data_IF_735801742485
#
_entry.id   IF_735801742485
#
_cell.length_a   1.000
_cell.length_b   1.000
_cell.length_c   1.000
_cell.angle_alpha   90.00
_cell.angle_beta   90.00
_cell.angle_gamma   90.00
#
_symmetry.space_group_name_H-M   'P 1'
#
loop_
_entity.id
_entity.type
_entity.pdbx_description
1 polymer ?
#
# COMPACT_ATOMS: atom_id res chain seq x y z
N UNK A 1 5.38 9.53 -1.57
CA UNK A 1 5.38 8.96 -0.57
C UNK A 1 5.37 7.28 -0.99
N UNK A 2 6.01 6.37 -1.03
CA UNK A 2 5.62 5.29 -1.19
C UNK A 2 4.62 4.17 -0.54
N UNK A 3 3.60 3.48 -0.73
CA UNK A 3 2.75 3.01 0.18
C UNK A 3 2.49 1.48 0.07
N UNK A 4 2.26 0.58 0.15
CA UNK A 4 2.58 -0.66 0.49
C UNK A 4 4.05 -1.64 -0.56
N UNK A 5 4.99 -1.52 -0.55
CA UNK A 5 5.84 -2.18 -1.09
C UNK A 5 6.31 -3.04 -0.78
N UNK A 6 6.26 -4.51 -1.87
CA UNK A 6 6.91 -5.65 -1.24
C UNK A 6 8.37 -5.72 -0.80
N UNK A 7 9.00 -6.54 -0.24
CA UNK A 7 9.96 -6.90 0.40
C UNK A 7 10.62 -6.23 0.96
N UNK A 8 9.54 -4.98 1.70
CA UNK A 8 10.31 -3.52 2.39
C UNK A 8 10.40 -3.99 3.88
N UNK A 9 11.08 -3.62 4.87
CA UNK A 9 11.58 -3.52 6.33
C UNK A 9 10.14 -3.67 6.78
N UNK A 10 9.89 -2.03 6.16
CA UNK A 10 8.14 -1.62 6.93
C UNK A 10 7.10 -1.99 6.11
N UNK A 11 7.00 -2.79 5.55
CA UNK A 11 5.66 -3.39 5.29
C UNK A 11 5.89 -5.32 6.06
N UNK A 12 6.94 -5.58 6.40
CA UNK A 12 7.54 -6.79 6.51
C UNK A 12 6.93 -6.56 8.31
N UNK A 13 7.36 -5.44 8.96
CA UNK A 13 6.78 -4.83 10.70
C UNK A 13 4.95 -4.80 10.26
N UNK A 14 4.21 -4.11 9.30
CA UNK A 14 3.38 -3.85 9.32
C UNK A 14 2.60 -5.26 9.07
N UNK A 15 2.81 -6.09 8.28
CA UNK A 15 2.19 -7.37 7.81
C UNK A 15 2.18 -8.37 8.83
N UNK A 16 3.80 -8.07 9.71
CA UNK A 16 3.65 -9.40 10.65
C UNK A 16 2.39 -9.91 11.95
N UNK A 17 1.53 -8.89 12.44
CA UNK A 17 1.06 -8.79 13.11
C UNK A 17 -0.59 -9.35 12.55
N UNK A 18 -0.38 -8.85 11.74
CA UNK A 18 -2.05 -9.04 11.28
C UNK A 18 -2.17 -9.82 9.47
N UNK A 19 -1.17 -9.98 8.88
CA UNK A 19 -1.09 -10.68 7.96
C UNK A 19 -1.01 -10.00 6.41
N UNK A 20 -0.76 -10.09 5.31
CA UNK A 20 -0.49 -9.17 4.07
C UNK A 20 -2.21 -9.16 3.68
N UNK A 21 -3.12 -10.43 3.84
CA UNK A 21 -4.26 -9.99 2.70
C UNK A 21 -5.07 -8.80 3.58
N UNK A 22 -5.06 -7.99 5.13
CA UNK A 22 -5.56 -7.19 5.21
C UNK A 22 -4.92 -5.98 4.45
N UNK A 23 -3.69 -5.52 3.88
CA UNK A 23 -3.12 -4.48 3.63
C UNK A 23 -3.55 -5.02 2.34
N UNK A 24 -3.42 -5.70 1.46
CA UNK A 24 -4.12 -5.81 0.37
C UNK A 24 -5.45 -5.86 -0.25
N UNK A 25 -6.38 -5.70 0.57
CA UNK A 25 -7.44 -5.37 0.20
C UNK A 25 -7.84 -4.00 0.78
N UNK A 26 -7.24 -3.58 1.81
CA UNK A 26 -6.91 -1.84 1.87
C UNK A 26 -6.74 -1.07 0.87
N UNK A 27 -5.81 -1.37 0.05
CA UNK A 27 -5.55 -1.01 -0.87
C UNK A 27 -6.01 -1.12 -2.34
N UNK A 28 -6.59 0.05 -2.98
CA UNK A 28 -7.84 0.29 -3.79
C UNK A 28 -7.09 -0.49 -4.78
N UNK A 29 -5.59 -0.57 -5.49
CA UNK A 29 -5.28 -1.30 -6.68
C UNK A 29 -5.26 -3.21 -6.29
N UNK A 30 -5.37 -3.12 -4.90
CA UNK A 30 -5.57 -5.16 -4.59
C UNK A 30 -4.09 -5.48 -4.87
N UNK A 31 -3.08 -4.74 -4.71
CA UNK A 31 -2.10 -5.07 -4.68
C UNK A 31 -0.96 -4.63 -3.90
N UNK A 32 0.74 -5.19 -3.53
CA UNK A 32 1.58 -4.35 -3.24
C UNK A 32 2.03 -3.97 -4.48
N UNK A 33 2.81 -2.93 -4.22
CA UNK A 33 3.44 -2.32 -5.58
C UNK A 33 4.99 -3.09 -5.14
N UNK A 34 5.55 -2.89 -6.14
CA UNK A 34 7.30 -3.28 -6.01
C UNK A 34 8.11 -2.10 -5.80
N UNK A 35 9.44 -2.04 -5.57
CA UNK A 35 10.31 -1.01 -5.65
C UNK A 35 10.65 -0.72 -6.90
N UNK A 36 10.65 -1.21 -7.88
CA UNK A 36 11.21 -1.02 -9.30
C UNK A 36 9.73 0.66 -9.68
N UNK A 37 8.08 0.05 -8.90
CA UNK A 37 7.07 1.09 -9.42
C UNK A 37 7.40 2.24 -8.79
N UNK A 38 8.03 2.76 -7.36
CA UNK A 38 8.29 3.69 -6.69
C UNK A 38 9.63 4.36 -7.67
N UNK A 39 10.82 3.47 -7.75
CA UNK A 39 11.96 3.79 -8.91
C UNK A 39 12.13 4.65 -9.96
N UNK A 40 10.67 3.81 -10.69
CA UNK A 40 10.17 4.71 -11.81
C UNK A 40 10.04 6.37 -11.81
N UNK A 41 9.00 6.39 -11.11
CA UNK A 41 8.93 7.38 -10.67
C UNK A 41 9.90 8.67 -10.02
N UNK A 42 11.16 7.99 -9.58
CA UNK A 42 11.97 8.87 -9.13
C UNK A 42 13.17 8.91 -10.18
N UNK A 43 12.96 8.26 -11.34
CA UNK A 43 13.29 8.37 -12.92
C UNK A 43 13.08 9.73 -13.46
N UNK A 44 11.45 9.69 -13.21
CA UNK A 44 10.71 10.52 -14.28
C UNK A 44 10.93 12.06 -13.34
N UNK A 45 11.03 12.21 -12.10
CA UNK A 45 11.65 13.23 -11.29
C UNK A 45 12.70 13.43 -11.09
N UNK A 46 13.91 12.78 -11.87
CA UNK A 46 15.35 13.30 -12.05
C UNK A 46 15.31 13.78 -13.77
N UNK A 47 14.52 13.51 -14.54
CA UNK A 47 14.41 13.63 -15.92
C UNK A 47 14.61 14.87 -16.01
N UNK A 48 14.78 15.11 -17.44
CA UNK A 48 14.34 17.09 -17.98
C UNK A 48 12.98 16.72 -18.13
N UNK A 49 11.77 15.83 -17.93
CA UNK A 49 10.26 15.58 -18.11
C UNK A 49 10.16 16.40 -16.58
N UNK A 50 10.63 16.66 -15.42
CA UNK A 50 10.16 17.26 -14.17
C UNK A 50 11.18 18.51 -14.47
N UNK A 51 11.34 19.35 -14.94
CA UNK A 51 12.26 20.31 -15.34
C UNK A 51 12.12 21.70 -14.29
N UNK A 52 10.40 21.74 -13.96
CA UNK A 52 9.78 22.55 -13.13
C UNK A 52 9.19 22.27 -12.15
N UNK A 53 9.13 20.86 -11.70
CA UNK A 53 8.58 20.00 -10.49
C UNK A 53 9.17 20.64 -9.61
N UNK A 54 9.09 21.26 -8.26
CA UNK A 54 9.55 21.24 -7.25
C UNK A 54 8.77 21.72 -6.00
N UNK A 55 9.58 21.29 -4.90
CA UNK A 55 8.82 21.51 -3.36
C UNK A 55 7.51 20.15 -3.58
N UNK A 56 7.09 19.30 -4.72
CA UNK A 56 5.74 18.44 -4.74
C UNK A 56 6.17 17.64 -4.18
N UNK A 57 5.06 16.75 -3.39
CA UNK A 57 4.95 15.33 -2.84
C UNK A 57 4.42 14.07 -4.22
N UNK A 58 5.04 13.72 -4.62
CA UNK A 58 4.71 12.52 -5.73
C UNK A 58 4.26 11.12 -4.78
N UNK A 59 2.91 10.79 -5.14
CA UNK A 59 2.69 9.91 -4.51
C UNK A 59 2.44 8.22 -5.21
N UNK A 60 2.44 7.56 -4.64
CA UNK A 60 3.11 6.00 -5.44
C UNK A 60 2.56 4.63 -4.33
N UNK A 61 1.36 4.88 -4.14
CA UNK A 61 0.64 3.94 -3.01
C UNK A 61 -0.61 2.96 -3.44
N UNK A 62 -0.58 2.76 -4.40
CA UNK A 62 -2.32 2.08 -5.18
C UNK A 62 -3.62 2.54 -4.72
N UNK A 63 -3.16 4.01 -4.27
CA UNK A 63 -4.73 5.13 -4.00
C UNK A 63 -4.64 4.95 -2.49
N UNK A 64 -3.70 4.01 -1.58
CA UNK A 64 -4.18 4.06 -0.01
C UNK A 64 -3.94 5.41 0.83
N UNK A 65 -3.15 6.22 0.45
CA UNK A 65 -3.35 7.41 0.58
C UNK A 65 -4.89 8.25 0.94
N UNK A 66 -5.53 8.12 -0.32
CA UNK A 66 -6.56 8.86 -0.59
C UNK A 66 -8.05 8.09 0.17
N UNK A 67 -7.49 7.03 0.28
CA UNK A 67 -8.80 6.10 1.32
C UNK A 67 -8.73 6.47 2.31
N UNK A 68 -7.35 6.62 3.08
CA UNK A 68 -7.29 6.96 4.70
C UNK A 68 -7.29 5.59 5.57
N UNK A 69 -7.30 5.76 6.59
CA UNK A 69 -7.03 4.77 7.48
C UNK A 69 -8.01 3.69 7.83
N UNK A 70 -9.59 4.29 7.14
CA UNK A 70 -10.86 4.29 7.23
C UNK A 70 -10.67 2.37 6.50
N UNK A 71 -9.54 2.91 5.17
CA UNK A 71 -10.01 1.02 4.36
C UNK A 71 -9.17 0.10 5.15
N UNK A 72 -8.20 0.55 6.12
CA UNK A 72 -7.39 -0.64 6.70
C UNK A 72 -8.24 -1.10 7.63
N UNK A 73 -9.01 -0.04 8.69
CA UNK A 73 -9.90 -0.62 9.42
C UNK A 73 -10.98 -1.51 9.02
N UNK A 74 -11.86 -1.41 7.86
CA UNK A 74 -12.71 -1.94 7.05
C UNK A 74 -12.31 -3.59 6.61
N UNK A 75 -10.85 -3.49 6.14
CA UNK A 75 -10.31 -4.52 5.67
C UNK A 75 -9.96 -5.69 6.95
N UNK A 76 -9.63 -5.47 8.30
CA UNK A 76 -9.74 -5.92 9.46
C UNK A 76 -10.70 -6.66 9.91
N UNK A 77 -11.98 -5.66 9.95
CA UNK A 77 -13.32 -5.69 10.21
C UNK A 77 -13.76 -7.37 9.41
N UNK A 78 -13.59 -7.33 8.24
CA UNK A 78 -13.97 -8.38 7.24
C UNK A 78 -12.91 -9.92 7.31
N UNK A 79 -11.63 -9.07 7.41
CA UNK A 79 -10.73 -10.60 7.29
C UNK A 79 -11.18 -11.55 8.83
N UNK A 80 -11.24 -10.50 9.75
CA UNK A 80 -11.91 -11.10 11.09
C UNK A 80 -13.39 -11.74 10.97
N UNK A 81 -14.17 -11.12 10.67
CA UNK A 81 -15.50 -11.61 10.02
C UNK A 81 -15.13 -13.07 9.01
N UNK A 82 -14.36 -13.02 8.41
CA UNK A 82 -14.15 -14.36 7.58
C UNK A 82 -13.33 -15.26 8.68
N UNK A 83 -12.64 -14.88 9.54
CA UNK A 83 -11.87 -16.11 10.16
C UNK A 83 -12.74 -16.60 11.11
N UNK A 84 -14.16 -15.66 11.68
CA UNK A 84 -14.95 -16.40 11.74
C UNK A 84 -15.84 -17.46 11.73
N UNK A 85 -16.25 -17.30 10.40
CA UNK A 85 -16.89 -18.00 10.28
C UNK A 85 -16.13 -19.51 9.82
N UNK A 86 -15.36 -19.15 9.68
CA UNK A 86 -14.42 -20.73 9.62
C UNK A 86 -14.12 -21.92 10.64
N UNK A 87 -14.76 -21.22 11.84
CA UNK A 87 -14.27 -21.98 12.68
C UNK A 87 -15.66 -22.65 13.49
N UNK A 88 -17.01 -22.36 12.63
CA UNK A 88 -18.48 -22.54 13.19
C UNK A 88 -18.52 -23.86 12.17
N UNK A 89 -17.69 -24.26 10.92
CA UNK A 89 -17.88 -25.07 9.63
C UNK A 89 -17.44 -26.02 10.22
#
# INVERSE_FOLDING_TARGET
>A
MPGPIRETEGMRRLTEPVGSAVWTEAVPLSRFGDAHEVAAMAVVLSSPLASYVTGARIVVDGGLGLSGLGSISRALDSTRSAARADVID
#
